data_IF_289256513405
#
_entry.id   IF_289256513405
#
_cell.length_a   1.000
_cell.length_b   1.000
_cell.length_c   1.000
_cell.angle_alpha   90.00
_cell.angle_beta   90.00
_cell.angle_gamma   90.00
#
_symmetry.space_group_name_H-M   'P 1'
#
loop_
_entity.id
_entity.type
_entity.pdbx_description
1 polymer ?
#
# COMPACT_ATOMS: atom_id res chain seq x y z
N UNK A 1 11.63 3.52 5.45
CA UNK A 1 12.26 2.83 5.84
C UNK A 1 11.03 1.60 6.85
N UNK A 2 10.40 2.94 7.73
CA UNK A 2 9.43 2.17 8.71
C UNK A 2 8.86 0.83 8.29
N UNK A 3 8.16 1.32 7.09
CA UNK A 3 7.31 0.18 6.53
C UNK A 3 7.46 -1.05 5.87
N UNK A 4 8.93 -0.85 5.53
CA UNK A 4 8.97 -2.68 5.17
C UNK A 4 9.73 -3.28 6.68
N UNK A 5 10.34 -2.52 7.41
CA UNK A 5 10.66 -3.01 8.97
C UNK A 5 9.43 -3.16 9.87
N UNK A 6 7.99 -2.76 9.57
CA UNK A 6 6.78 -3.11 10.00
C UNK A 6 6.47 -4.71 9.56
N UNK A 7 6.21 -4.65 8.61
CA UNK A 7 5.82 -5.91 7.73
C UNK A 7 6.97 -6.79 7.48
N UNK A 8 7.85 -6.70 7.32
CA UNK A 8 9.02 -7.65 6.88
C UNK A 8 10.58 -7.58 7.73
N UNK A 9 10.30 -6.89 9.15
CA UNK A 9 11.34 -6.89 9.96
C UNK A 9 12.80 -6.51 8.98
N UNK A 10 12.98 -5.52 7.77
CA UNK A 10 14.00 -5.60 7.15
C UNK A 10 13.64 -3.65 6.49
N UNK A 11 14.94 -3.18 6.31
CA UNK A 11 15.43 -1.78 5.65
C UNK A 11 15.56 -1.94 4.50
N UNK A 12 14.54 -2.29 3.82
CA UNK A 12 14.41 -2.54 2.26
C UNK A 12 12.94 -1.09 1.25
N UNK A 13 13.60 -0.48 1.07
CA UNK A 13 12.34 0.20 0.19
C UNK A 13 11.38 -0.71 -0.56
N UNK A 14 11.91 -1.51 -1.56
CA UNK A 14 11.21 -2.11 -2.46
C UNK A 14 10.61 -2.69 -1.81
N UNK A 15 10.66 -3.55 -0.31
CA UNK A 15 9.99 -4.05 0.67
C UNK A 15 8.44 -3.65 0.93
N UNK A 16 8.64 -2.14 0.73
CA UNK A 16 7.71 -1.34 1.27
C UNK A 16 5.99 -1.18 0.79
N UNK A 17 5.10 -1.13 1.68
CA UNK A 17 4.14 -0.98 0.97
C UNK A 17 3.63 0.17 0.40
N UNK A 18 4.63 1.36 0.52
CA UNK A 18 4.64 2.26 -0.05
C UNK A 18 5.68 2.70 -0.82
N UNK A 19 5.87 3.61 -1.63
CA UNK A 19 6.83 4.06 -2.47
C UNK A 19 7.10 5.56 -2.52
N UNK A 20 8.21 6.18 -2.63
CA UNK A 20 8.73 7.43 -2.95
C UNK A 20 9.15 8.04 -4.50
N UNK A 21 8.21 8.57 -5.31
CA UNK A 21 8.52 8.89 -6.48
C UNK A 21 9.12 10.17 -6.32
N UNK A 22 10.28 9.82 -7.43
CA UNK A 22 11.25 11.55 -7.33
C UNK A 22 11.17 11.71 -8.98
N UNK A 23 10.87 13.00 -8.93
CA UNK A 23 10.77 13.66 -10.69
C UNK A 23 11.80 14.64 -10.10
N UNK A 24 13.16 14.31 -10.27
CA UNK A 24 14.21 14.89 -10.18
C UNK A 24 14.35 15.90 -8.65
N UNK A 25 15.60 16.38 -9.02
CA UNK A 25 16.23 17.32 -8.06
C UNK A 25 15.25 17.95 -6.68
N UNK A 26 15.28 17.44 -5.62
CA UNK A 26 14.22 17.83 -4.77
C UNK A 26 12.59 17.72 -4.94
N UNK A 27 12.08 17.03 -5.69
CA UNK A 27 10.87 16.80 -6.22
C UNK A 27 10.55 15.62 -5.67
N UNK A 28 10.21 15.18 -4.89
CA UNK A 28 9.44 13.80 -4.22
C UNK A 28 8.00 13.82 -3.67
N UNK A 29 7.30 12.82 -4.57
CA UNK A 29 5.85 11.82 -3.87
C UNK A 29 5.66 10.80 -3.21
N UNK A 30 5.39 10.74 -2.13
CA UNK A 30 4.63 9.31 -1.85
C UNK A 30 3.81 8.57 -2.62
N UNK A 31 3.47 7.79 -3.33
CA UNK A 31 2.55 7.00 -3.68
C UNK A 31 2.44 5.84 -2.70
N UNK A 32 0.99 6.28 -1.87
CA UNK A 32 0.44 5.20 -0.87
C UNK A 32 -1.26 5.67 -1.61
N UNK A 33 -1.56 4.30 -0.82
CA UNK A 33 -2.92 3.92 -1.42
C UNK A 33 -3.90 4.79 -0.82
N UNK A 34 -4.82 5.58 -1.02
CA UNK A 34 -5.97 6.28 -0.97
C UNK A 34 -7.35 5.87 -0.02
N UNK A 35 -7.36 4.03 -0.63
CA UNK A 35 -8.40 3.42 -0.21
C UNK A 35 -9.98 4.27 -0.43
N UNK A 36 -9.87 4.13 -2.07
CA UNK A 36 -10.76 4.45 -3.01
C UNK A 36 -11.79 3.65 -2.39
N UNK A 37 -13.45 4.68 -2.78
CA UNK A 37 -14.59 4.07 -2.08
C UNK A 37 -15.18 3.18 -3.06
N UNK A 38 -14.75 3.27 -4.34
CA UNK A 38 -14.92 2.37 -5.52
C UNK A 38 -13.47 1.92 -6.23
N UNK A 39 -13.21 0.98 -5.63
CA UNK A 39 -11.72 0.14 -5.43
C UNK A 39 -11.41 -0.62 -6.99
N UNK A 40 -11.35 -0.31 -7.93
CA UNK A 40 -11.02 -0.99 -9.50
C UNK A 40 -10.25 -2.27 -9.03
N UNK A 41 -9.26 -1.85 -8.46
CA UNK A 41 -8.15 -3.18 -7.77
C UNK A 41 -9.19 -4.53 -7.52
N UNK A 42 -9.87 -4.23 -6.29
CA UNK A 42 -10.82 -5.48 -6.34
C UNK A 42 -11.21 -6.17 -7.22
N UNK A 43 -12.12 -5.18 -8.31
CA UNK A 43 -12.26 -5.96 -9.75
C UNK A 43 -11.70 -6.40 -10.53
N UNK A 44 -10.86 -6.40 -10.36
CA UNK A 44 -9.61 -6.86 -11.16
C UNK A 44 -9.04 -8.09 -10.91
N UNK A 45 -9.01 -8.46 -9.47
CA UNK A 45 -8.80 -9.33 -9.22
C UNK A 45 -9.18 -10.86 -9.17
N UNK A 46 -8.45 -11.67 -10.16
CA UNK A 46 -9.07 -12.65 -10.01
C UNK A 46 -9.77 -14.16 -8.84
N UNK A 47 -8.87 -13.95 -7.96
CA UNK A 47 -8.69 -14.87 -7.04
C UNK A 47 -9.23 -14.33 -6.09
N UNK A 48 -9.71 -13.26 -5.90
CA UNK A 48 -10.26 -12.09 -4.81
C UNK A 48 -9.87 -12.31 -3.57
N UNK A 49 -8.32 -12.23 -3.94
CA UNK A 49 -7.43 -11.60 -2.53
C UNK A 49 -7.62 -10.32 -2.46
N UNK A 50 -8.44 -9.57 -2.94
CA UNK A 50 -8.10 -8.08 -2.78
C UNK A 50 -9.64 -7.93 -1.95
N UNK A 51 -9.79 -7.27 -0.85
CA UNK A 51 -11.18 -7.30 -0.04
C UNK A 51 -11.03 -6.12 0.66
N UNK A 52 -11.86 -5.53 0.79
CA UNK A 52 -12.48 -4.20 1.40
C UNK A 52 -12.76 -4.97 3.10
N UNK A 53 -12.22 -4.72 4.03
CA UNK A 53 -12.49 -5.30 5.54
C UNK A 53 -13.44 -4.51 5.78
N UNK A 54 -15.09 -5.44 6.69
CA UNK A 54 -16.12 -4.73 6.71
C UNK A 54 -16.02 -3.97 7.86
N UNK A 55 -14.91 -4.12 8.70
CA UNK A 55 -14.85 -3.74 10.30
C UNK A 55 -14.69 -2.11 10.13
N UNK A 56 -13.04 -2.25 9.12
CA UNK A 56 -12.56 -0.67 9.20
C UNK A 56 -12.58 -0.50 7.80
N UNK A 57 -13.40 -0.85 6.95
CA UNK A 57 -13.26 -0.03 5.74
C UNK A 57 -12.12 0.12 4.77
N UNK A 58 -10.75 -0.59 5.85
CA UNK A 58 -9.63 -0.54 4.44
C UNK A 58 -9.86 -1.96 3.40
N UNK A 59 -9.79 -1.20 2.25
CA UNK A 59 -8.93 -2.10 0.97
C UNK A 59 -8.12 -2.53 1.56
N UNK A 60 -7.48 -4.18 1.85
CA UNK A 60 -6.89 -4.91 1.87
C UNK A 60 -5.90 -6.22 0.53
N UNK A 61 -4.97 -6.81 0.83
CA UNK A 61 -4.23 -7.77 -0.01
C UNK A 61 -4.47 -8.78 0.87
N UNK A 62 -5.56 -10.16 0.72
CA UNK A 62 -4.66 -11.32 1.37
C UNK A 62 -3.24 -12.31 0.85
N UNK A 63 -2.41 -12.09 1.55
CA UNK A 63 -1.04 -12.66 0.61
C UNK A 63 -1.10 -14.22 0.42
N UNK A 64 -2.01 -15.15 1.13
CA UNK A 64 -2.64 -16.22 1.11
C UNK A 64 -2.95 -16.33 0.08
N UNK A 65 -4.12 -15.55 -0.67
CA UNK A 65 -4.90 -15.46 -1.84
C UNK A 65 -4.25 -15.42 -3.09
N UNK A 66 -3.00 -14.31 -2.82
CA UNK A 66 -2.91 -13.48 -4.26
C UNK A 66 -1.77 -14.47 -4.89
N UNK A 67 -1.85 -14.72 -6.15
CA UNK A 67 -1.25 -15.71 -6.94
C UNK A 67 0.18 -14.96 -7.75
N UNK A 68 -0.07 -13.71 -7.60
CA UNK A 68 1.06 -12.62 -8.26
C UNK A 68 0.89 -12.31 -9.58
N UNK A 69 -0.45 -12.49 -9.89
CA UNK A 69 -0.70 -12.29 -11.35
C UNK A 69 -0.35 -11.39 -11.93
N UNK A 70 -0.47 -10.00 -10.97
CA UNK A 70 -0.08 -8.14 -11.13
C UNK A 70 -1.33 -7.33 -11.85
N UNK A 71 -2.57 -8.17 -12.12
CA UNK A 71 -3.47 -7.45 -12.96
C UNK A 71 -3.97 -6.32 -12.03
N UNK A 72 -4.33 -6.01 -10.86
CA UNK A 72 -4.71 -5.19 -9.98
C UNK A 72 -3.94 -3.89 -10.30
N UNK A 73 -2.14 -4.09 -10.59
CA UNK A 73 -1.13 -2.98 -10.73
C UNK A 73 -1.65 -1.83 -11.57
N UNK A 74 -1.66 -1.66 -13.28
CA UNK A 74 -2.06 -1.15 -13.97
C UNK A 74 -3.78 -0.77 -13.86
N UNK A 75 -4.55 -0.95 -13.06
CA UNK A 75 -5.97 -0.79 -12.87
C UNK A 75 -5.78 0.25 -11.69
N UNK A 76 -4.50 0.42 -10.51
CA UNK A 76 -4.48 1.52 -9.53
C UNK A 76 -4.22 2.83 -10.18
N UNK A 77 -5.15 3.87 -10.34
CA UNK A 77 -5.19 5.12 -10.49
C UNK A 77 -3.84 5.90 -9.90
N UNK A 78 -3.53 5.88 -8.51
CA UNK A 78 -2.63 6.29 -7.90
C UNK A 78 -1.40 5.54 -8.05
N UNK A 79 -1.28 4.76 -8.44
CA UNK A 79 0.19 4.01 -8.47
C UNK A 79 0.95 3.41 -7.12
N UNK A 80 -0.37 2.73 -6.23
CA UNK A 80 -0.12 2.69 -4.97
C UNK A 80 0.06 0.85 -4.89
N UNK A 81 -0.20 0.62 -5.64
CA UNK A 81 0.17 -1.47 -5.87
C UNK A 81 1.69 -1.60 -6.21
N UNK A 82 2.15 -2.49 -6.00
CA UNK A 82 3.03 -3.29 -6.50
C UNK A 82 3.62 -4.57 -6.41
N UNK A 83 4.24 -5.24 -7.08
CA UNK A 83 5.03 -6.58 -7.08
C UNK A 83 5.96 -7.15 -5.63
N UNK A 84 5.78 -7.55 -4.51
CA UNK A 84 6.83 -7.72 -3.99
C UNK A 84 8.04 -8.11 -4.70
N UNK A 85 9.12 -7.73 -4.09
CA UNK A 85 10.37 -8.53 -4.96
C UNK A 85 11.08 -9.72 -4.58
N UNK A 86 9.94 -10.35 -4.09
CA UNK A 86 10.70 -12.06 -3.70
C UNK A 86 9.36 -12.83 -3.43
N UNK A 87 8.30 -12.90 -2.79
CA UNK A 87 7.16 -12.96 -2.43
C UNK A 87 6.12 -13.72 -3.59
N UNK A 88 6.68 -12.98 -5.30
CA UNK A 88 5.64 -13.36 -6.05
C UNK A 88 4.08 -12.75 -5.54
N UNK A 89 3.60 -11.89 -4.75
CA UNK A 89 2.25 -11.56 -4.54
C UNK A 89 2.99 -9.97 -5.21
N UNK A 90 1.24 -9.33 -4.94
CA UNK A 90 1.20 -7.85 -4.88
C UNK A 90 0.91 -7.35 -3.73
N UNK A 91 1.81 -6.35 -3.22
CA UNK A 91 1.68 -5.30 -2.13
C UNK A 91 1.23 -4.33 -2.43
N UNK A 92 0.49 -3.59 -1.33
CA UNK A 92 -0.22 -2.04 -1.03
C UNK A 92 0.02 -2.01 0.41
N UNK A 93 -0.06 -0.55 0.42
CA UNK A 93 -0.94 -0.10 1.96
C UNK A 93 -1.98 -0.79 2.55
N UNK A 94 -1.50 -0.72 3.92
CA UNK A 94 -2.52 -1.71 4.65
C UNK A 94 -3.51 -0.41 5.76
N UNK A 95 -2.55 0.64 5.70
CA UNK A 95 -2.98 1.18 6.97
C UNK A 95 -2.30 1.19 8.15
N UNK A 96 -1.62 -0.44 7.80
CA UNK A 96 -0.73 -1.12 9.23
C UNK A 96 -1.85 -1.04 10.29
N UNK A 97 -3.15 -1.19 9.78
CA UNK A 97 -4.18 -1.72 11.13
C UNK A 97 -4.61 -0.55 11.76
N UNK A 98 -4.63 0.95 11.17
CA UNK A 98 -4.62 2.20 11.42
C UNK A 98 -3.38 2.63 12.21
N UNK A 99 -2.37 2.17 12.55
CA UNK A 99 -1.61 2.94 12.87
C UNK A 99 0.13 2.92 11.83
N UNK A 100 -0.36 3.87 11.36
CA UNK A 100 0.70 4.01 9.98
C UNK A 100 2.09 3.94 10.69
N UNK A 101 2.99 3.55 10.66
CA UNK A 101 4.33 3.38 11.06
C UNK A 101 5.30 4.38 10.40
N UNK A 102 4.64 4.74 8.99
CA UNK A 102 5.46 5.42 8.16
C UNK A 102 5.14 7.49 8.46
N UNK A 103 3.92 7.25 9.13
CA UNK A 103 3.64 8.11 9.78
C UNK A 103 4.07 8.59 11.61
N UNK A 104 4.16 7.77 12.07
CA UNK A 104 4.55 7.25 13.13
C UNK A 104 6.27 8.41 13.45
N UNK A 105 6.85 7.46 12.47
CA UNK A 105 8.07 7.68 12.22
C UNK A 105 8.93 8.54 11.07
N UNK A 106 8.27 9.35 10.79
CA UNK A 106 8.55 10.54 9.84
C UNK A 106 9.71 11.79 9.96
N UNK A 107 10.45 12.10 9.88
CA UNK A 107 11.37 12.78 10.69
C UNK A 107 10.64 13.67 9.98
N UNK A 108 10.47 14.24 8.52
CA UNK A 108 9.91 15.90 8.08
C UNK A 108 8.40 15.59 8.55
N UNK A 109 7.71 14.61 8.95
CA UNK A 109 6.05 15.19 9.47
C UNK A 109 5.28 15.38 8.15
N UNK A 110 5.55 14.94 7.04
CA UNK A 110 5.28 14.95 5.91
C UNK A 110 3.49 14.38 5.33
N UNK A 111 3.40 13.20 6.34
CA UNK A 111 2.38 11.90 6.23
C UNK A 111 1.72 12.35 7.19
N UNK A 112 0.61 12.23 6.97
CA UNK A 112 -0.84 12.98 7.90
C UNK A 112 -1.59 11.65 7.78
N UNK A 113 -2.21 10.59 8.59
CA UNK A 113 -3.26 9.71 8.72
C UNK A 113 -4.61 10.72 9.13
N UNK A 114 -5.90 10.81 8.12
CA UNK A 114 -7.19 11.64 8.40
C UNK A 114 -7.77 10.47 8.61
N UNK A 115 -8.42 10.27 9.39
CA UNK A 115 -9.85 9.72 9.57
C UNK A 115 -10.98 10.49 8.83
N UNK A 116 -11.31 9.84 7.69
CA UNK A 116 -12.89 10.14 7.16
C UNK A 116 -13.86 10.33 7.85
N UNK A 117 -14.59 10.17 8.83
CA UNK A 117 -15.41 10.01 9.99
C UNK A 117 -15.54 11.33 11.08
N UNK A 118 -15.97 12.72 10.67
CA UNK A 118 -16.55 13.32 11.27
C UNK A 118 -16.62 14.53 10.33
#
# INVERSE_FOLDING_TARGET
MACSYSHYKTFNPKKSRIRIFQKGPGISRPDVCVQCSKAPCIEACPTKAIVRDAKTGVVVIHEDLCDGCGLCIPKCPFNAIFMHPEQKIAIKCDLCGGNPACVKYCPQRVLHCVEEGG
#
